data_IF_701388043810
#
_entry.id   IF_701388043810
#
_cell.length_a   1.000
_cell.length_b   1.000
_cell.length_c   1.000
_cell.angle_alpha   90.00
_cell.angle_beta   90.00
_cell.angle_gamma   90.00
#
_symmetry.space_group_name_H-M   'P 1'
#
loop_
_entity.id
_entity.type
_entity.pdbx_description
1 polymer ?
#
# COMPACT_ATOMS: atom_id res chain seq x y z
N UNK A 1 26.04 -15.40 7.91
CA UNK A 1 26.68 -14.18 7.73
C UNK A 1 27.07 -13.62 6.29
N UNK A 2 27.77 -14.67 5.50
CA UNK A 2 27.79 -14.10 3.92
C UNK A 2 26.56 -14.24 3.08
N UNK A 3 25.11 -14.25 2.96
CA UNK A 3 23.96 -13.58 2.62
C UNK A 3 23.97 -12.25 3.19
N UNK A 4 23.75 -11.92 4.50
CA UNK A 4 23.95 -11.04 4.93
C UNK A 4 25.31 -9.39 3.87
N UNK A 5 26.24 -10.14 3.81
CA UNK A 5 27.66 -9.53 3.33
C UNK A 5 27.12 -9.36 1.49
N UNK A 6 26.72 -10.54 1.06
CA UNK A 6 25.91 -10.47 0.14
C UNK A 6 25.18 -8.98 -0.43
N UNK A 7 23.94 -9.31 0.37
CA UNK A 7 22.87 -8.20 -0.20
C UNK A 7 23.60 -7.04 0.35
N UNK A 8 24.36 -6.51 1.12
CA UNK A 8 25.20 -5.25 1.25
C UNK A 8 26.21 -4.91 0.11
N UNK A 9 26.74 -6.50 -0.15
CA UNK A 9 28.05 -6.11 -1.44
C UNK A 9 26.98 -5.65 -2.78
N UNK A 10 25.82 -6.45 -3.19
CA UNK A 10 24.90 -6.01 -4.01
C UNK A 10 24.55 -4.36 -4.13
N UNK A 11 24.21 -4.12 -2.96
CA UNK A 11 23.65 -2.51 -2.38
C UNK A 11 24.73 -1.34 -2.96
N UNK A 12 26.08 -2.00 -1.80
CA UNK A 12 27.14 -1.00 -2.60
C UNK A 12 27.88 -1.32 -4.44
N UNK A 13 27.72 -2.15 -4.65
CA UNK A 13 27.79 -2.10 -6.30
C UNK A 13 27.19 -1.49 -7.29
N UNK A 14 25.70 -1.42 -6.47
CA UNK A 14 24.94 -0.16 -7.02
C UNK A 14 25.92 1.43 -6.76
N UNK A 15 26.37 1.88 -5.85
CA UNK A 15 26.84 2.69 -5.58
C UNK A 15 28.31 3.42 -6.51
N UNK A 16 28.82 2.08 -6.71
CA UNK A 16 30.07 2.01 -7.13
C UNK A 16 30.31 2.16 -8.91
N UNK A 17 28.86 1.64 -10.01
CA UNK A 17 28.54 2.04 -11.27
C UNK A 17 28.25 3.56 -11.71
N UNK A 18 27.57 4.38 -10.62
CA UNK A 18 27.52 5.59 -10.97
C UNK A 18 29.02 6.70 -11.11
N UNK A 19 29.95 6.41 -11.62
CA UNK A 19 30.45 7.32 -12.25
C UNK A 19 30.77 7.25 -13.55
N UNK A 20 29.72 7.90 -14.19
CA UNK A 20 29.97 8.15 -15.60
C UNK A 20 28.98 9.18 -16.45
N UNK A 21 28.37 9.74 -15.14
CA UNK A 21 27.71 11.05 -15.63
C UNK A 21 28.22 11.88 -14.76
N UNK A 22 29.60 12.69 -14.85
CA UNK A 22 29.61 14.03 -14.43
C UNK A 22 29.01 15.04 -14.76
N UNK A 23 27.75 14.65 -13.78
CA UNK A 23 26.54 15.74 -12.84
C UNK A 23 27.55 15.61 -11.79
N UNK A 24 28.48 16.36 -11.81
CA UNK A 24 28.47 16.43 -10.14
C UNK A 24 27.26 16.53 -9.13
N UNK A 25 27.44 15.51 -8.43
CA UNK A 25 26.04 15.22 -7.91
C UNK A 25 25.92 16.92 -6.88
N UNK A 26 25.46 17.90 -7.43
CA UNK A 26 24.70 19.02 -6.40
C UNK A 26 23.52 18.17 -6.67
N UNK A 27 23.69 17.42 -4.93
CA UNK A 27 22.55 17.33 -4.27
C UNK A 27 22.31 18.73 -4.15
N UNK A 28 21.21 19.21 -5.03
CA UNK A 28 19.87 20.06 -4.51
C UNK A 28 19.14 18.77 -3.96
N UNK A 29 19.93 18.03 -2.48
CA UNK A 29 19.20 18.61 -1.77
C UNK A 29 18.19 19.81 -1.95
N UNK A 30 17.03 19.36 -1.82
CA UNK A 30 15.90 20.57 -1.67
C UNK A 30 16.42 21.78 -0.37
N UNK A 31 16.56 22.58 -0.70
CA UNK A 31 16.96 23.92 0.68
C UNK A 31 16.40 23.77 1.49
N UNK A 32 15.29 23.09 1.79
CA UNK A 32 14.40 22.51 3.08
C UNK A 32 15.57 21.48 3.66
N UNK A 33 16.82 21.83 4.33
CA UNK A 33 17.46 21.11 5.33
C UNK A 33 16.60 19.89 6.16
N UNK A 34 16.64 18.69 5.47
CA UNK A 34 16.62 17.40 6.19
C UNK A 34 17.97 17.65 7.11
N UNK A 35 17.76 18.29 8.07
CA UNK A 35 18.72 18.05 9.02
C UNK A 35 18.12 16.84 9.67
N UNK A 36 19.22 15.87 9.92
CA UNK A 36 19.45 14.95 11.17
C UNK A 36 19.05 15.43 12.38
N UNK A 37 17.51 15.78 12.28
CA UNK A 37 17.18 16.79 13.74
C UNK A 37 17.70 15.93 14.89
N UNK A 38 18.33 15.61 15.42
CA UNK A 38 19.15 14.44 16.60
C UNK A 38 18.15 14.12 17.13
N UNK A 39 17.55 12.78 16.90
CA UNK A 39 16.28 12.40 17.47
C UNK A 39 16.04 12.46 18.63
N UNK A 40 15.27 13.03 19.25
CA UNK A 40 14.67 13.33 20.56
C UNK A 40 13.96 12.14 20.88
N UNK A 41 14.77 11.22 21.60
CA UNK A 41 14.37 9.82 21.63
C UNK A 41 13.54 10.32 22.60
N UNK A 42 13.09 11.18 23.43
CA UNK A 42 11.98 11.41 24.35
C UNK A 42 10.93 12.09 23.78
N UNK A 43 10.88 12.49 22.36
CA UNK A 43 9.27 12.39 22.31
C UNK A 43 8.26 11.59 21.99
N UNK A 44 7.70 12.02 22.68
CA UNK A 44 6.53 10.39 22.66
C UNK A 44 5.66 10.59 21.51
N UNK A 45 5.43 9.15 20.38
CA UNK A 45 5.07 9.40 19.63
C UNK A 45 3.12 8.73 19.69
N UNK A 46 2.43 10.05 19.83
CA UNK A 46 1.37 10.06 19.68
C UNK A 46 0.86 11.18 19.05
N UNK A 47 -0.37 10.16 17.89
CA UNK A 47 -1.29 10.62 17.35
C UNK A 47 -2.58 11.29 17.87
N UNK A 48 -3.01 10.69 18.48
CA UNK A 48 -4.19 11.26 19.53
C UNK A 48 -4.13 10.91 20.96
N UNK A 49 -4.03 11.27 22.02
CA UNK A 49 -4.12 10.87 23.43
C UNK A 49 -5.13 10.43 23.57
N UNK A 50 -6.15 10.22 23.07
CA UNK A 50 -7.46 10.41 23.30
C UNK A 50 -8.15 8.75 22.34
N UNK A 51 -7.40 8.60 21.42
CA UNK A 51 -7.50 7.10 21.40
C UNK A 51 -6.75 6.26 21.28
N UNK A 52 -7.71 5.06 21.83
CA UNK A 52 -7.52 3.44 22.69
C UNK A 52 -5.94 2.81 21.89
N UNK A 53 -6.92 3.32 20.62
CA UNK A 53 -5.84 2.28 19.04
C UNK A 53 -4.82 3.35 19.04
N UNK A 54 -4.41 4.58 19.31
CA UNK A 54 -3.07 5.59 18.90
C UNK A 54 -2.25 4.23 18.76
N UNK A 55 -1.22 4.47 17.41
CA UNK A 55 -0.14 2.92 17.26
C UNK A 55 1.07 3.48 17.74
N UNK A 56 1.24 4.74 18.20
CA UNK A 56 2.59 4.79 18.67
C UNK A 56 4.05 4.96 18.06
N UNK A 57 3.38 5.11 16.78
CA UNK A 57 4.19 4.18 15.99
C UNK A 57 5.81 4.72 15.57
N UNK A 58 6.69 4.15 15.75
CA UNK A 58 8.33 4.51 15.37
C UNK A 58 8.77 4.00 14.25
N UNK A 59 9.84 4.42 13.27
CA UNK A 59 10.08 3.51 12.63
C UNK A 59 10.87 2.49 12.84
N UNK A 60 10.75 1.14 12.56
CA UNK A 60 11.77 0.19 13.38
C UNK A 60 13.15 -0.14 12.80
N UNK A 61 12.81 0.43 11.79
CA UNK A 61 14.50 0.08 11.06
C UNK A 61 15.14 1.29 10.31
N UNK A 62 16.05 1.06 9.17
CA UNK A 62 16.72 2.25 8.66
C UNK A 62 17.34 3.62 9.18
N UNK A 63 18.00 4.27 8.08
CA UNK A 63 18.29 6.04 8.48
C UNK A 63 17.32 6.65 9.52
N UNK A 64 16.01 6.19 9.81
CA UNK A 64 14.60 7.09 10.93
C UNK A 64 14.67 6.04 11.90
N UNK A 65 15.18 5.06 11.62
CA UNK A 65 14.88 3.99 13.15
C UNK A 65 14.73 4.85 14.46
N UNK A 66 13.74 4.97 15.34
CA UNK A 66 13.28 5.20 16.41
C UNK A 66 12.25 6.41 16.50
N UNK A 67 12.57 7.58 14.88
CA UNK A 67 11.79 8.48 15.35
C UNK A 67 10.02 8.37 14.64
N UNK A 68 9.21 8.86 15.14
CA UNK A 68 7.99 9.05 15.19
C UNK A 68 7.69 8.88 13.58
N UNK A 69 6.64 7.83 13.31
CA UNK A 69 5.74 8.07 12.02
C UNK A 69 4.94 8.72 11.64
N UNK A 70 4.20 9.28 10.64
CA UNK A 70 3.41 9.68 10.19
C UNK A 70 1.81 9.18 10.51
N UNK A 71 1.09 10.26 11.30
CA UNK A 71 -0.11 10.02 11.76
C UNK A 71 -1.24 9.93 10.66
N UNK A 72 -1.14 9.74 9.81
CA UNK A 72 -2.02 9.82 8.34
C UNK A 72 -2.37 8.41 8.15
N UNK A 73 -1.65 7.56 8.12
CA UNK A 73 -1.61 6.16 7.87
C UNK A 73 -1.49 5.36 9.12
N UNK A 74 -2.31 4.20 8.84
CA UNK A 74 -2.70 3.62 10.32
C UNK A 74 -2.92 1.79 9.69
N UNK A 75 -2.16 1.06 9.82
CA UNK A 75 -2.65 -0.39 10.09
C UNK A 75 -3.68 -1.05 10.64
N UNK A 76 -4.68 -1.76 10.45
CA UNK A 76 -5.70 -1.85 10.44
C UNK A 76 -5.00 -3.01 11.71
N UNK A 77 -6.55 -2.93 13.00
CA UNK A 77 -5.67 -3.63 14.13
C UNK A 77 -7.00 -4.32 14.57
N UNK A 78 -6.80 -6.17 14.47
CA UNK A 78 -8.34 -6.42 15.47
C UNK A 78 -8.37 -6.48 16.67
N UNK A 79 -9.49 -6.55 17.19
CA UNK A 79 -9.54 -6.49 18.19
C UNK A 79 -10.05 -7.31 18.82
N UNK A 80 -9.60 -7.82 20.53
CA UNK A 80 -9.98 -8.80 21.11
C UNK A 80 -11.41 -8.89 21.76
N UNK A 81 -12.05 -9.95 22.18
CA UNK A 81 -12.95 -9.76 22.53
C UNK A 81 -13.48 -8.82 24.14
N UNK A 82 -12.44 -8.20 24.75
CA UNK A 82 -12.78 -7.65 25.76
C UNK A 82 -12.50 -6.30 25.09
N UNK A 83 -11.70 -5.94 23.85
CA UNK A 83 -11.70 -4.74 23.66
C UNK A 83 -13.08 -4.14 22.79
N UNK A 84 -13.94 -5.12 22.35
CA UNK A 84 -15.04 -5.00 21.85
C UNK A 84 -16.16 -4.55 22.14
N UNK A 85 -16.03 -4.65 24.09
CA UNK A 85 -16.86 -4.43 24.73
C UNK A 85 -17.73 -2.85 24.90
N UNK A 86 -16.87 -2.34 24.58
CA UNK A 86 -17.24 0.13 24.52
C UNK A 86 -17.68 -0.09 23.03
N UNK A 87 -17.26 -1.33 22.05
CA UNK A 87 -18.43 -0.90 21.14
C UNK A 87 -19.73 -1.70 20.65
N UNK A 88 -20.12 -2.45 22.08
CA UNK A 88 -21.44 -3.20 21.96
C UNK A 88 -21.44 -3.97 20.42
N UNK A 89 -20.48 -4.78 19.98
CA UNK A 89 -19.98 -5.67 19.01
C UNK A 89 -21.03 -6.95 18.89
N UNK A 90 -21.89 -7.69 18.16
CA UNK A 90 -22.25 -9.32 17.98
C UNK A 90 -20.95 -10.15 18.14
N UNK A 91 -21.77 -11.49 18.57
CA UNK A 91 -20.82 -12.47 18.58
C UNK A 91 -19.97 -12.83 17.21
N UNK A 92 -20.90 -12.44 15.92
CA UNK A 92 -20.86 -12.88 14.82
C UNK A 92 -20.42 -11.93 13.89
N UNK A 93 -19.67 -10.63 14.66
CA UNK A 93 -18.74 -10.00 14.13
C UNK A 93 -17.53 -9.72 14.35
N UNK A 94 -16.68 -9.59 12.73
CA UNK A 94 -15.10 -9.25 13.09
C UNK A 94 -15.17 -7.53 13.61
N UNK A 95 -14.32 -6.99 14.30
CA UNK A 95 -14.46 -6.05 14.84
C UNK A 95 -12.77 -5.37 14.78
N UNK A 96 -12.50 -4.95 14.28
CA UNK A 96 -11.28 -3.95 13.55
C UNK A 96 -11.02 -2.17 14.12
N UNK A 97 -10.47 -1.82 14.13
CA UNK A 97 -9.82 -0.46 14.90
C UNK A 97 -8.74 0.30 13.15
N UNK A 98 -9.06 1.30 13.38
CA UNK A 98 -7.71 2.51 12.68
C UNK A 98 -8.67 1.81 11.23
N UNK A 99 -9.91 1.60 11.34
CA UNK A 99 -11.13 1.91 9.65
C UNK A 99 -10.52 3.32 9.49
N UNK A 100 -9.96 3.94 8.00
CA UNK A 100 -10.07 5.19 8.03
C UNK A 100 -11.33 5.78 7.02
N UNK A 101 -11.91 6.71 7.43
CA UNK A 101 -13.01 7.21 6.20
C UNK A 101 -12.49 8.75 6.95
N UNK A 102 -13.12 9.54 5.80
CA UNK A 102 -13.17 11.10 5.90
C UNK A 102 -11.85 11.54 6.63
N UNK A 103 -10.39 11.06 6.45
CA UNK A 103 -8.91 11.41 6.93
C UNK A 103 -9.13 11.53 8.74
N UNK A 104 -10.18 10.48 9.65
CA UNK A 104 -10.50 9.73 10.94
C UNK A 104 -10.27 9.03 10.77
N UNK A 105 -10.04 7.74 12.27
CA UNK A 105 -9.75 6.83 12.71
C UNK A 105 -10.96 6.28 13.33
N UNK A 106 -12.19 5.00 12.70
CA UNK A 106 -13.24 4.24 13.25
C UNK A 106 -12.60 3.33 13.41
N UNK A 107 -13.57 2.73 14.95
CA UNK A 107 -13.74 1.19 14.71
C UNK A 107 -15.20 0.22 13.54
N UNK A 108 -14.44 -0.27 12.65
CA UNK A 108 -15.77 -1.30 12.20
C UNK A 108 -15.91 -2.27 12.77
N UNK A 109 -17.29 -2.60 12.30
CA UNK A 109 -18.05 -3.88 12.97
C UNK A 109 -18.43 -4.21 11.99
N UNK A 110 -17.73 -5.23 11.29
CA UNK A 110 -17.90 -6.11 10.23
C UNK A 110 -18.64 -7.69 10.70
N UNK A 111 -20.13 -7.67 9.36
CA UNK A 111 -20.72 -9.42 9.97
C UNK A 111 -19.66 -10.45 9.33
N UNK A 112 -19.61 -11.79 9.86
CA UNK A 112 -18.85 -12.67 8.94
C UNK A 112 -19.98 -13.25 7.91
N UNK A 113 -18.87 -13.28 6.96
CA UNK A 113 -19.51 -13.71 5.51
C UNK A 113 -20.35 -12.89 4.92
N UNK A 114 -20.03 -11.58 5.38
CA UNK A 114 -21.16 -10.50 4.60
C UNK A 114 -20.12 -10.03 3.01
N UNK A 115 -19.14 -10.54 3.09
CA UNK A 115 -18.17 -10.28 1.26
C UNK A 115 -18.96 -10.71 0.73
N UNK A 116 -19.71 -10.08 -0.59
CA UNK A 116 -20.44 -10.15 -1.39
C UNK A 116 -19.01 -10.37 -2.77
N UNK A 117 -18.19 -9.85 -3.26
CA UNK A 117 -17.35 -9.57 -3.92
C UNK A 117 -15.92 -9.09 -3.55
N UNK A 118 -14.67 -9.67 -3.87
CA UNK A 118 -13.54 -9.47 -3.78
C UNK A 118 -12.84 -8.68 -5.33
N UNK A 119 -12.95 -7.53 -5.26
CA UNK A 119 -12.23 -6.39 -6.28
C UNK A 119 -10.66 -6.66 -6.18
N UNK A 120 -9.78 -6.94 -6.89
CA UNK A 120 -8.36 -6.61 -7.36
C UNK A 120 -8.44 -5.31 -8.04
N UNK A 121 -7.96 -3.95 -7.44
CA UNK A 121 -7.91 -2.85 -8.21
C UNK A 121 -6.08 -2.89 -8.70
N UNK A 122 -6.00 -2.16 -10.16
CA UNK A 122 -4.98 -1.99 -10.64
C UNK A 122 -4.58 -0.01 -10.98
N UNK A 123 -3.94 0.82 -9.91
CA UNK A 123 -3.99 1.71 -10.39
C UNK A 123 -2.80 2.21 -11.37
N UNK A 124 -2.58 2.33 -12.66
CA UNK A 124 -2.24 2.67 -13.25
C UNK A 124 -1.05 4.31 -13.25
N UNK A 125 -0.03 4.40 -13.80
CA UNK A 125 0.68 6.16 -13.53
C UNK A 125 0.82 6.17 -15.40
N UNK A 126 0.55 7.70 -15.67
CA UNK A 126 0.41 8.03 -16.76
C UNK A 126 2.23 8.56 -16.99
N UNK A 127 2.76 8.50 -16.00
CA UNK A 127 4.14 9.20 -15.73
C UNK A 127 5.22 8.00 -16.56
N UNK A 128 4.89 6.71 -16.25
CA UNK A 128 5.29 5.09 -17.08
C UNK A 128 4.32 4.35 -17.42
N UNK A 129 4.05 4.98 -18.70
CA UNK A 129 2.67 3.94 -18.91
C UNK A 129 3.69 2.53 -19.00
N UNK A 130 3.20 1.25 -18.28
CA UNK A 130 4.29 0.28 -18.10
C UNK A 130 3.26 -0.49 -17.60
N UNK A 131 3.15 -1.83 -17.73
CA UNK A 131 2.08 -2.89 -17.31
C UNK A 131 2.85 -3.25 -15.76
N UNK A 132 4.45 -2.63 -15.60
CA UNK A 132 4.86 -2.92 -14.41
C UNK A 132 4.91 -2.26 -13.46
N UNK A 133 4.50 -0.84 -13.68
CA UNK A 133 4.52 -0.09 -12.53
C UNK A 133 3.47 0.26 -12.05
N UNK A 134 2.33 0.23 -11.18
CA UNK A 134 1.72 -0.09 -10.60
C UNK A 134 1.37 -0.21 -8.97
N UNK A 135 -0.10 0.15 -8.70
CA UNK A 135 -0.82 0.20 -7.47
C UNK A 135 -1.83 -0.33 -7.37
N UNK A 136 -1.41 -1.59 -6.52
CA UNK A 136 -2.42 -2.33 -6.49
C UNK A 136 -3.40 -2.74 -4.87
N UNK A 137 -4.36 -2.67 -5.30
CA UNK A 137 -5.25 -2.68 -3.59
C UNK A 137 -6.46 -3.83 -4.00
N UNK A 138 -7.08 -4.14 -3.04
CA UNK A 138 -7.98 -5.24 -2.64
C UNK A 138 -9.51 -4.18 -1.90
N UNK A 139 -10.24 -4.34 -3.06
CA UNK A 139 -11.87 -3.21 -2.75
C UNK A 139 -12.95 -5.00 -2.33
N UNK A 140 -13.19 -4.56 -1.22
CA UNK A 140 -14.31 -5.85 -0.57
C UNK A 140 -15.33 -4.72 -0.71
N UNK A 141 -16.31 -5.33 -1.53
CA UNK A 141 -17.64 -5.28 -1.31
C UNK A 141 -18.70 -6.11 -0.90
N UNK A 142 -20.07 -5.32 0.44
CA UNK A 142 -20.79 -6.21 1.08
C UNK A 142 -22.05 -6.57 0.84
N UNK A 143 -22.62 -7.45 1.08
CA UNK A 143 -24.24 -8.17 0.52
C UNK A 143 -24.51 -6.81 0.97
N UNK A 144 -25.83 -6.42 0.29
CA UNK A 144 -26.77 -5.53 0.89
C UNK A 144 -27.40 -6.23 2.72
N UNK A 145 -27.63 -5.03 2.95
CA UNK A 145 -28.08 -5.44 4.51
C UNK A 145 -27.07 -6.21 5.35
N UNK A 146 -25.77 -6.42 5.15
CA UNK A 146 -24.83 -7.02 6.10
C UNK A 146 -23.26 -5.78 5.85
N UNK A 147 -23.67 -4.73 5.91
CA UNK A 147 -22.77 -3.50 5.55
C UNK A 147 -21.78 -3.44 6.86
N UNK A 148 -20.70 -3.02 6.97
CA UNK A 148 -19.86 -3.03 7.37
C UNK A 148 -20.29 -1.62 8.65
N UNK A 149 -20.91 -1.27 9.90
CA UNK A 149 -20.84 -0.20 10.89
C UNK A 149 -19.58 0.82 11.20
N UNK A 150 -18.88 1.40 10.64
CA UNK A 150 -18.42 2.15 11.57
C UNK A 150 -18.71 3.12 12.58
N UNK A 151 -18.46 3.15 13.85
CA UNK A 151 -18.36 3.89 14.95
C UNK A 151 -17.12 5.07 15.63
N UNK A 152 -17.48 5.33 16.20
CA UNK A 152 -16.33 6.26 16.41
C UNK A 152 -15.18 5.79 17.48
N UNK A 153 -14.18 5.80 17.74
CA UNK A 153 -12.73 5.26 17.79
C UNK A 153 -12.73 5.40 19.34
N UNK A 154 -12.99 6.84 19.71
CA UNK A 154 -12.92 7.51 21.06
C UNK A 154 -14.27 6.94 22.17
N UNK A 155 -14.06 6.46 22.74
CA UNK A 155 -14.54 5.95 24.22
C UNK A 155 -15.39 7.24 24.59
N UNK A 156 -16.77 7.24 24.66
CA UNK A 156 -18.19 7.79 25.00
C UNK A 156 -18.05 9.40 24.15
N UNK A 157 -17.76 9.03 23.06
CA UNK A 157 -18.09 9.58 22.00
C UNK A 157 -19.64 9.23 21.73
N UNK A 158 -20.71 10.30 21.57
CA UNK A 158 -21.95 9.23 20.90
C UNK A 158 -22.06 8.59 19.52
N UNK A 159 -22.41 7.78 19.55
CA UNK A 159 -22.19 6.83 18.05
C UNK A 159 -22.80 7.18 16.92
N UNK A 160 -22.19 8.36 16.13
CA UNK A 160 -22.95 8.35 14.66
C UNK A 160 -22.27 6.93 13.94
N UNK A 161 -23.52 5.98 13.58
CA UNK A 161 -22.96 4.94 13.17
C UNK A 161 -23.27 5.17 11.23
N UNK A 162 -22.26 4.71 10.65
CA UNK A 162 -22.20 4.67 9.27
C UNK A 162 -21.75 3.80 8.61
N UNK A 163 -22.94 3.49 8.08
CA UNK A 163 -22.95 1.92 6.93
C UNK A 163 -21.89 2.12 6.03
N UNK A 164 -21.08 1.08 5.44
CA UNK A 164 -20.09 1.45 4.34
C UNK A 164 -19.95 -0.14 3.82
N UNK A 165 -20.78 -0.50 2.61
CA UNK A 165 -20.93 -1.44 1.57
C UNK A 165 -19.06 -2.05 1.31
N UNK A 166 -18.76 -0.79 0.53
CA UNK A 166 -17.50 -1.10 -0.77
C UNK A 166 -15.92 -0.22 0.52
N UNK A 167 -15.30 -1.03 1.11
CA UNK A 167 -13.89 -0.59 1.35
C UNK A 167 -12.60 -1.18 0.33
N UNK A 168 -11.34 -0.62 0.51
CA UNK A 168 -10.08 -1.08 0.26
C UNK A 168 -9.11 -1.19 1.46
N UNK A 169 -8.46 -2.60 1.15
CA UNK A 169 -7.16 -2.77 1.67
C UNK A 169 -6.48 -2.11 1.09
N UNK A 170 -5.29 -1.62 1.58
CA UNK A 170 -4.15 -1.20 0.48
C UNK A 170 -3.06 -1.46 1.36
N UNK A 171 -1.95 -1.67 1.10
CA UNK A 171 -0.35 -1.57 2.19
C UNK A 171 0.79 -0.29 1.35
N UNK A 172 0.59 0.51 2.01
CA UNK A 172 0.80 1.59 1.77
C UNK A 172 2.24 2.09 2.52
N UNK A 173 3.51 2.79 1.87
CA UNK A 173 4.36 2.90 2.04
C UNK A 173 4.36 4.20 3.36
N UNK A 174 4.72 4.47 4.51
CA UNK A 174 4.22 4.92 5.87
C UNK A 174 5.90 5.90 5.86
N UNK A 175 5.23 7.22 6.14
CA UNK A 175 7.03 8.06 6.25
C UNK A 175 7.16 8.62 7.69
N UNK A 176 7.93 8.98 8.20
CA UNK A 176 7.92 9.89 9.04
C UNK A 176 7.83 11.17 9.46
N UNK A 177 7.32 11.44 10.34
CA UNK A 177 6.47 12.72 10.86
C UNK A 177 7.16 13.92 10.06
N UNK A 178 6.62 14.49 8.99
CA UNK A 178 7.39 15.57 8.02
C UNK A 178 8.10 15.02 6.91
N UNK A 179 7.92 13.95 6.82
CA UNK A 179 9.10 13.02 5.37
C UNK A 179 8.16 13.05 4.26
N UNK A 180 8.73 13.55 3.36
CA UNK A 180 8.09 13.54 2.04
C UNK A 180 8.73 12.37 1.52
N UNK A 181 7.25 11.53 0.24
CA UNK A 181 7.40 10.70 -0.68
C UNK A 181 8.89 10.50 -1.64
N UNK A 182 9.59 9.39 -1.67
CA UNK A 182 10.16 9.40 -2.99
C UNK A 182 10.72 8.18 -3.30
N UNK A 183 10.58 7.65 -4.85
CA UNK A 183 10.71 6.30 -5.08
C UNK A 183 12.57 5.33 -5.08
N UNK A 184 13.06 6.40 -5.19
CA UNK A 184 14.37 6.30 -4.76
C UNK A 184 14.81 5.87 -3.34
N UNK A 185 14.27 6.29 -2.07
CA UNK A 185 14.00 6.27 -0.81
C UNK A 185 13.42 5.08 -0.57
N UNK A 186 12.59 4.37 -1.39
CA UNK A 186 12.21 2.97 -0.92
C UNK A 186 12.71 1.84 -1.24
N UNK A 187 14.06 1.99 -1.87
CA UNK A 187 15.35 0.85 -2.27
C UNK A 187 15.87 0.82 -0.51
N UNK A 188 16.13 2.18 0.29
CA UNK A 188 17.01 2.43 1.03
C UNK A 188 16.16 1.64 2.67
N UNK A 189 15.12 1.63 3.01
CA UNK A 189 14.88 1.23 3.84
C UNK A 189 13.81 2.33 4.69
N UNK A 190 13.53 3.49 3.82
CA UNK A 190 12.90 4.72 4.50
C UNK A 190 11.37 4.58 4.99
N UNK A 191 10.98 3.93 4.39
CA UNK A 191 9.52 3.69 5.06
C UNK A 191 9.46 2.37 5.62
N UNK A 192 8.49 2.91 6.35
CA UNK A 192 7.23 1.39 6.49
C UNK A 192 6.16 1.01 6.28
N UNK A 193 5.35 -0.18 5.67
CA UNK A 193 4.29 -0.50 6.03
C UNK A 193 3.61 -0.39 6.74
N UNK A 194 2.02 0.58 6.02
CA UNK A 194 0.45 0.36 6.87
C UNK A 194 -0.17 -0.33 5.86
N UNK A 195 -0.78 -1.15 6.99
CA UNK A 195 -1.70 -2.16 5.96
C UNK A 195 -3.32 -1.46 6.37
N UNK A 196 -3.61 -0.48 5.63
CA UNK A 196 -4.87 -0.18 5.79
C UNK A 196 -6.13 -0.64 5.29
N UNK A 197 -7.28 -0.11 5.87
CA UNK A 197 -8.35 -0.28 5.56
C UNK A 197 -8.86 1.05 5.13
N UNK A 198 -9.43 1.45 4.12
CA UNK A 198 -9.82 2.90 3.73
C UNK A 198 -11.06 3.19 3.17
N UNK A 199 -12.03 3.93 3.54
CA UNK A 199 -13.55 3.42 2.52
C UNK A 199 -13.33 4.06 1.12
N UNK A 200 -14.24 3.00 0.52
CA UNK A 200 -13.95 3.60 -1.40
C UNK A 200 -14.15 4.72 -1.92
N UNK A 201 -14.79 5.41 -0.79
CA UNK A 201 -15.02 7.08 -0.58
C UNK A 201 -13.28 8.24 -0.73
N UNK A 202 -13.16 7.42 -0.21
CA UNK A 202 -11.57 8.33 0.63
C UNK A 202 -10.26 7.97 -1.06
N UNK A 203 -10.81 6.28 -1.26
CA UNK A 203 -9.89 5.73 -2.00
C UNK A 203 -9.79 6.77 -3.31
N UNK A 204 -11.33 6.81 -4.03
CA UNK A 204 -11.26 7.02 -5.08
C UNK A 204 -10.73 8.73 -5.45
N UNK A 205 -10.99 9.35 -4.00
CA UNK A 205 -10.50 10.73 -4.34
C UNK A 205 -8.80 10.46 -4.40
N UNK A 206 -8.23 10.22 -3.51
CA UNK A 206 -6.98 9.78 -3.57
C UNK A 206 -6.19 9.35 -4.79
N UNK A 207 -6.99 8.61 -5.28
CA UNK A 207 -6.46 8.16 -7.07
C UNK A 207 -6.59 9.28 -7.67
N UNK A 208 -7.76 9.77 -8.00
CA UNK A 208 -8.36 10.92 -8.89
C UNK A 208 -7.71 12.17 -8.75
N UNK A 209 -7.59 12.29 -7.66
CA UNK A 209 -6.39 14.05 -7.14
C UNK A 209 -4.65 13.37 -7.31
N UNK A 210 -4.53 12.41 -7.68
CA UNK A 210 -2.92 11.89 -7.70
C UNK A 210 -2.65 12.47 -8.99
N UNK A 211 -2.52 13.17 -9.53
CA UNK A 211 -1.97 13.92 -11.42
C UNK A 211 -1.45 12.72 -12.32
N UNK A 212 -1.08 11.86 -11.38
CA UNK A 212 -0.13 11.00 -12.31
C UNK A 212 -1.02 9.74 -12.74
N UNK A 213 -2.09 9.70 -11.91
CA UNK A 213 -2.97 8.24 -12.31
C UNK A 213 -3.77 8.72 -13.72
N UNK A 214 -3.42 7.08 -14.53
CA UNK A 214 -3.84 7.29 -15.79
C UNK A 214 -5.53 6.71 -16.02
N UNK A 215 -5.52 5.09 -15.05
CA UNK A 215 -6.62 4.66 -14.81
C UNK A 215 -6.59 3.35 -13.87
N UNK A 216 -7.75 3.24 -13.24
CA UNK A 216 -7.56 2.32 -11.75
C UNK A 216 -8.57 1.01 -12.43
N UNK A 217 -7.79 -0.23 -12.90
CA UNK A 217 -8.47 -0.99 -13.96
C UNK A 217 -8.87 -2.10 -12.65
N UNK A 218 -10.23 -2.78 -12.99
CA UNK A 218 -10.88 -3.24 -11.89
C UNK A 218 -11.15 -4.63 -12.14
N UNK A 219 -10.40 -5.69 -11.24
CA UNK A 219 -10.59 -7.08 -11.86
C UNK A 219 -11.57 -7.94 -10.53
N UNK A 220 -12.84 -8.77 -10.37
CA UNK A 220 -13.98 -9.32 -9.92
C UNK A 220 -12.70 -10.66 -9.38
N UNK A 221 -12.27 -10.89 -8.56
CA UNK A 221 -11.69 -12.34 -8.39
C UNK A 221 -12.53 -13.45 -8.32
N UNK A 222 -12.09 -13.96 -9.16
CA UNK A 222 -12.97 -15.90 -9.25
C UNK A 222 -12.84 -16.70 -8.08
N UNK A 223 -13.56 -16.06 -6.57
CA UNK A 223 -13.07 -16.78 -5.89
C UNK A 223 -14.42 -17.21 -5.04
N UNK A 224 -14.09 -18.25 -4.21
CA UNK A 224 -15.72 -19.07 -3.92
C UNK A 224 -16.10 -18.04 -2.66
N UNK A 225 -17.34 -18.33 -1.80
CA UNK A 225 -17.76 -17.07 -0.91
C UNK A 225 -16.60 -17.39 0.29
N UNK A 226 -16.44 -18.49 0.28
CA UNK A 226 -15.15 -19.01 1.73
C UNK A 226 -14.08 -18.23 1.35
N UNK A 227 -13.51 -18.51 0.37
CA UNK A 227 -12.39 -17.90 0.28
C UNK A 227 -12.29 -16.36 -0.12
N UNK A 228 -13.78 -15.12 -0.47
CA UNK A 228 -13.62 -14.43 -0.08
C UNK A 228 -13.44 -13.58 0.69
N UNK A 229 -13.99 -14.76 2.14
CA UNK A 229 -13.89 -13.81 3.57
C UNK A 229 -12.89 -14.02 3.99
N UNK A 230 -12.11 -15.55 3.64
CA UNK A 230 -10.86 -15.56 4.39
C UNK A 230 -9.89 -15.04 3.99
N UNK A 231 -10.03 -13.90 2.31
CA UNK A 231 -9.11 -12.94 2.15
C UNK A 231 -8.97 -11.62 3.43
N UNK A 232 -10.50 -11.18 2.97
CA UNK A 232 -10.80 -10.66 4.27
C UNK A 232 -9.90 -10.74 5.50
N UNK A 233 -10.16 -11.51 6.48
CA UNK A 233 -9.43 -12.37 7.22
C UNK A 233 -7.76 -12.42 7.30
N UNK A 234 -7.77 -12.72 6.22
CA UNK A 234 -6.16 -12.74 5.91
C UNK A 234 -5.85 -11.10 5.78
N UNK A 235 -6.05 -10.41 5.35
CA UNK A 235 -5.88 -8.69 5.09
C UNK A 235 -5.92 -8.43 6.45
N UNK A 236 -7.03 -8.77 7.19
CA UNK A 236 -6.79 -8.18 8.70
C UNK A 236 -6.07 -8.83 9.63
N UNK A 237 -5.82 -9.94 9.38
CA UNK A 237 -4.84 -10.59 10.43
C UNK A 237 -3.36 -10.11 9.85
N UNK A 238 -3.04 -9.88 8.70
CA UNK A 238 -1.67 -9.11 8.38
C UNK A 238 -1.48 -7.57 8.80
N UNK A 239 -2.44 -6.79 8.52
CA UNK A 239 -1.90 -5.86 9.30
C UNK A 239 -2.15 -5.77 10.97
N UNK A 240 -2.96 -6.19 11.37
CA UNK A 240 -2.44 -6.54 13.18
C UNK A 240 -1.70 -7.19 13.06
N UNK A 241 -1.15 -8.47 12.77
CA UNK A 241 0.59 -9.14 13.31
C UNK A 241 1.45 -7.79 12.97
N UNK A 242 1.61 -7.32 11.48
CA UNK A 242 2.54 -6.43 11.03
C UNK A 242 2.57 -5.18 11.61
N UNK A 243 1.36 -4.67 12.25
CA UNK A 243 1.46 -3.15 12.47
C UNK A 243 2.06 -1.94 11.67
N UNK A 244 2.94 -1.92 12.00
CA UNK A 244 4.18 -0.77 11.70
C UNK A 244 5.70 -1.44 11.62
N UNK A 245 5.95 -2.32 11.67
CA UNK A 245 6.63 -3.08 11.95
C UNK A 245 7.99 -3.97 10.29
N UNK A 246 7.25 -3.66 9.78
CA UNK A 246 7.54 -4.00 8.26
C UNK A 246 8.00 -2.83 7.47
N UNK A 247 9.18 -2.81 7.26
CA UNK A 247 10.09 -1.91 5.99
C UNK A 247 9.35 -2.18 4.96
N UNK A 248 9.13 -1.04 3.77
CA UNK A 248 8.74 -0.84 2.32
C UNK A 248 9.73 -1.44 1.48
N UNK A 249 10.00 -1.93 0.69
CA UNK A 249 10.72 -2.04 -0.59
C UNK A 249 10.19 -2.16 -1.65
N UNK A 250 10.42 -1.36 -2.58
CA UNK A 250 9.86 -1.20 -3.97
C UNK A 250 9.86 -2.19 -4.82
N UNK A 251 10.39 -3.12 -4.67
CA UNK A 251 10.58 -4.02 -5.35
C UNK A 251 10.28 -5.83 -5.09
N UNK A 252 10.31 -5.67 -3.49
CA UNK A 252 10.03 -7.15 -2.95
C UNK A 252 9.29 -7.29 -2.00
N UNK A 253 8.64 -5.69 -1.44
CA UNK A 253 7.78 -5.43 -0.56
C UNK A 253 7.09 -4.28 -0.22
N UNK A 254 5.96 -3.93 -1.29
CA UNK A 254 5.50 -2.95 -2.08
C UNK A 254 4.13 -3.29 -1.57
N UNK A 255 3.16 -2.16 -2.26
CA UNK A 255 1.43 -2.14 -1.69
C UNK A 255 1.23 -3.60 -2.67
N UNK A 256 1.61 -3.70 -4.29
CA UNK A 256 1.48 -5.22 -5.02
C UNK A 256 2.25 -6.52 -4.46
N UNK A 257 3.01 -6.49 -3.96
CA UNK A 257 3.45 -7.66 -3.55
C UNK A 257 2.73 -8.22 -2.06
N UNK A 258 2.50 -6.80 -1.31
CA UNK A 258 1.57 -7.22 -0.07
C UNK A 258 0.39 -7.65 -0.18
N UNK A 259 -0.49 -7.28 -1.10
CA UNK A 259 -1.80 -7.68 -1.65
C UNK A 259 -1.78 -8.72 -2.18
N UNK A 260 -0.81 -9.33 -3.12
CA UNK A 260 -0.90 -10.11 -3.60
C UNK A 260 -0.32 -11.93 -2.43
N UNK A 261 0.18 -11.40 -1.70
CA UNK A 261 0.96 -12.22 -0.47
C UNK A 261 -0.33 -12.17 -0.12
N UNK A 262 -1.24 -11.18 0.46
CA UNK A 262 -2.45 -11.69 1.11
C UNK A 262 -3.82 -12.45 0.43
N UNK A 263 -3.40 -12.43 -0.69
CA UNK A 263 -4.51 -13.26 -1.91
C UNK A 263 -3.66 -14.80 -1.78
N UNK A 264 -2.32 -14.69 -2.10
CA UNK A 264 -1.39 -16.11 -2.13
C UNK A 264 -1.92 -16.96 -0.88
N UNK A 265 -1.83 -16.51 0.55
CA UNK A 265 -1.98 -17.10 1.64
C UNK A 265 -3.89 -17.80 1.61
N UNK A 266 -4.87 -16.99 0.86
CA UNK A 266 -6.02 -17.62 0.87
C UNK A 266 -6.33 -18.64 -0.05
N UNK A 267 -5.60 -18.88 -0.96
CA UNK A 267 -5.95 -19.51 -2.20
C UNK A 267 -4.87 -20.71 -1.72
N UNK A 268 -3.83 -20.81 -1.18
CA UNK A 268 -2.97 -22.32 -0.60
C UNK A 268 -1.40 -21.59 -2.29
N UNK A 269 -1.82 -20.42 -2.74
CA UNK A 269 -0.62 -20.43 -4.17
C UNK A 269 0.42 -20.03 -3.56
N UNK A 270 1.67 -20.92 -3.76
CA UNK A 270 3.14 -20.70 -3.90
C UNK A 270 4.12 -20.58 -4.71
N UNK A 271 4.26 -19.28 -4.95
CA UNK A 271 4.90 -18.52 -6.33
C UNK A 271 6.26 -19.36 -6.46
N UNK A 272 7.05 -19.71 -5.86
CA UNK A 272 8.31 -20.17 -5.73
C UNK A 272 8.30 -21.85 -6.47
N UNK A 273 7.25 -22.54 -6.26
CA UNK A 273 7.01 -23.77 -6.94
C UNK A 273 6.07 -23.74 -8.37
N UNK A 274 5.43 -22.88 -8.32
CA UNK A 274 4.94 -22.47 -9.75
C UNK A 274 5.89 -21.67 -10.63
N UNK A 275 6.77 -21.49 -10.09
CA UNK A 275 7.85 -20.45 -11.23
C UNK A 275 9.30 -21.17 -11.00
N UNK A 276 9.20 -22.72 -10.64
CA UNK A 276 10.42 -23.26 -10.62
C UNK A 276 11.52 -22.64 -10.42
N UNK A 277 11.27 -21.92 -8.70
CA UNK A 277 12.40 -21.32 -8.13
C UNK A 277 12.59 -19.45 -8.42
N UNK A 278 11.96 -19.35 -9.36
CA UNK A 278 11.78 -17.62 -9.43
C UNK A 278 10.86 -16.68 -8.95
N UNK A 279 11.63 -15.92 -8.25
CA UNK A 279 10.82 -14.76 -7.67
C UNK A 279 10.10 -14.25 -8.27
N UNK A 280 8.45 -13.48 -7.57
CA UNK A 280 8.00 -12.51 -8.65
C UNK A 280 8.48 -11.48 -7.79
N UNK A 281 8.80 -10.63 -8.60
CA UNK A 281 9.08 -9.03 -8.27
C UNK A 281 8.00 -8.47 -8.84
N UNK A 282 7.90 -7.32 -8.26
CA UNK A 282 6.76 -5.97 -8.63
C UNK A 282 7.15 -4.79 -8.11
N UNK A 283 7.14 -3.69 -9.03
CA UNK A 283 7.99 -2.58 -9.01
C UNK A 283 6.41 -1.83 -8.70
N UNK A 284 6.56 -0.92 -7.13
CA UNK A 284 5.54 0.08 -7.28
C UNK A 284 6.21 1.50 -7.09
N UNK A 285 6.11 2.11 -7.99
CA UNK A 285 6.83 3.26 -8.29
C UNK A 285 5.91 4.70 -9.13
N UNK A 286 5.27 5.18 -7.51
CA UNK A 286 4.50 6.63 -7.83
C UNK A 286 5.83 7.36 -7.83
N UNK A 287 6.30 8.38 -9.21
CA UNK A 287 7.15 8.95 -9.61
C UNK A 287 7.20 10.31 -7.90
N UNK A 288 8.19 10.28 -7.65
CA UNK A 288 8.69 11.44 -6.64
C UNK A 288 8.57 13.18 -7.14
N UNK A 289 8.75 13.70 -6.25
CA UNK A 289 8.33 15.81 -6.55
C UNK A 289 9.68 16.21 -7.57
N UNK A 290 10.76 15.16 -7.26
CA UNK A 290 12.29 15.33 -8.32
C UNK A 290 11.52 14.79 -9.51
N UNK A 291 11.50 13.22 -9.22
CA UNK A 291 11.73 12.36 -10.68
C UNK A 291 10.28 12.98 -11.65
N UNK A 292 9.57 13.57 -11.10
CA UNK A 292 7.68 14.57 -11.75
C UNK A 292 8.28 15.71 -11.85
N UNK A 293 9.09 16.48 -11.53
CA UNK A 293 9.58 17.83 -11.84
C UNK A 293 10.71 17.17 -13.26
N UNK A 294 11.49 16.48 -13.21
CA UNK A 294 12.07 16.28 -14.23
C UNK A 294 11.15 15.63 -15.45
N UNK A 295 9.99 15.08 -14.97
CA UNK A 295 10.12 14.73 -16.20
C UNK A 295 8.57 15.80 -17.02
N UNK A 296 8.27 16.60 -16.05
CA UNK A 296 7.14 17.99 -16.08
C UNK A 296 8.15 18.75 -17.17
N UNK A 297 9.58 19.02 -16.88
CA UNK A 297 10.87 19.75 -17.49
C UNK A 297 11.12 19.07 -18.84
N UNK A 298 10.50 17.97 -19.38
CA UNK A 298 11.20 17.11 -20.38
C UNK A 298 12.21 16.84 -20.49
N UNK A 299 12.83 16.54 -19.14
CA UNK A 299 14.32 16.55 -19.18
C UNK A 299 14.47 14.69 -19.30
N UNK A 300 13.43 14.17 -18.97
CA UNK A 300 13.26 12.87 -18.45
C UNK A 300 11.96 11.80 -19.83
N UNK A 301 11.53 11.51 -20.74
CA UNK A 301 10.55 10.84 -21.30
C UNK A 301 10.39 9.54 -20.78
N UNK A 302 9.17 9.54 -20.53
CA UNK A 302 8.70 7.53 -20.11
C UNK A 302 9.22 6.72 -20.88
N UNK A 303 9.32 6.91 -21.91
CA UNK A 303 10.15 5.72 -22.80
C UNK A 303 11.49 5.85 -22.41
N UNK A 304 12.31 6.89 -22.08
CA UNK A 304 13.92 6.74 -21.65
C UNK A 304 13.83 6.46 -19.81
N UNK A 305 12.99 6.91 -19.30
CA UNK A 305 12.80 6.46 -17.71
C UNK A 305 12.34 4.88 -17.62
N UNK A 306 11.56 4.57 -18.32
CA UNK A 306 11.68 2.86 -18.62
C UNK A 306 12.44 2.35 -18.88
N UNK A 307 13.24 2.60 -20.14
CA UNK A 307 14.42 2.38 -20.60
C UNK A 307 15.63 2.00 -19.59
N UNK A 308 15.82 2.97 -18.96
CA UNK A 308 16.74 3.03 -17.75
C UNK A 308 16.56 2.19 -16.68
N UNK A 309 15.11 2.40 -16.53
CA UNK A 309 14.98 1.22 -15.22
C UNK A 309 14.99 -0.21 -15.39
N UNK A 310 14.55 -0.51 -16.77
CA UNK A 310 14.59 -1.87 -17.18
C UNK A 310 16.27 -2.21 -17.74
N UNK A 311 17.37 -1.45 -18.39
CA UNK A 311 18.57 -1.15 -18.37
C UNK A 311 19.27 -1.61 -16.93
N UNK A 312 19.09 -0.64 -16.01
CA UNK A 312 19.43 -0.86 -14.73
C UNK A 312 19.07 -2.01 -14.01
N UNK A 313 18.09 -2.47 -14.16
CA UNK A 313 17.14 -4.15 -13.59
C UNK A 313 18.34 -5.07 -14.46
N UNK A 314 18.57 -4.95 -15.62
CA UNK A 314 19.35 -6.02 -16.81
C UNK A 314 20.95 -6.02 -15.97
N UNK A 315 21.58 -5.08 -16.12
CA UNK A 315 22.55 -4.51 -15.81
C UNK A 315 22.68 -5.37 -13.97
N UNK A 316 21.56 -5.36 -13.11
CA UNK A 316 21.81 -5.73 -11.45
C UNK A 316 21.09 -7.39 -12.67
N UNK A 317 21.96 -8.05 -13.29
CA UNK A 317 22.02 -9.45 -13.31
C UNK A 317 21.73 -10.76 -13.07
N UNK A 318 21.05 -10.55 -11.55
CA UNK A 318 20.27 -11.50 -10.90
C UNK A 318 18.60 -11.05 -10.39
N UNK A 319 18.33 -9.51 -10.89
CA UNK A 319 17.20 -9.30 -10.72
C UNK A 319 16.13 -9.89 -12.38
N UNK A 320 14.85 -10.56 -11.09
CA UNK A 320 14.04 -11.41 -12.13
C UNK A 320 12.91 -9.95 -12.98
N UNK A 321 12.52 -10.03 -14.53
CA UNK A 321 12.10 -9.40 -14.97
C UNK A 321 10.53 -9.22 -14.14
N UNK A 322 10.26 -7.75 -14.00
CA UNK A 322 9.20 -7.54 -12.69
C UNK A 322 7.69 -8.19 -13.69
N UNK A 323 6.88 -8.15 -12.68
CA UNK A 323 5.43 -9.27 -13.43
C UNK A 323 4.01 -8.65 -13.17
N UNK A 324 3.50 -8.43 -14.31
CA UNK A 324 2.72 -7.19 -14.14
C UNK A 324 1.65 -7.58 -13.45
N UNK A 325 1.01 -6.46 -12.61
CA UNK A 325 -0.36 -7.76 -11.49
C UNK A 325 -1.24 -8.01 -11.73
N UNK A 326 -1.94 -7.55 -13.11
CA UNK A 326 -2.79 -8.18 -13.88
C UNK A 326 -2.22 -10.14 -14.27
N UNK A 327 -1.44 -10.10 -14.94
CA UNK A 327 -0.71 -11.54 -15.25
C UNK A 327 -0.43 -12.16 -13.96
N UNK A 328 0.09 -11.46 -13.02
CA UNK A 328 -0.32 -12.13 -12.00
C UNK A 328 -1.37 -12.93 -11.16
N UNK A 329 -2.35 -11.92 -11.36
CA UNK A 329 -3.69 -12.55 -10.67
C UNK A 329 -3.97 -13.60 -12.10
N UNK A 330 -3.77 -13.57 -12.94
CA UNK A 330 -4.22 -14.40 -13.96
C UNK A 330 -3.59 -16.01 -13.99
N UNK A 331 -2.16 -15.82 -13.35
CA UNK A 331 -1.19 -17.47 -13.10
C UNK A 331 -1.61 -18.01 -12.05
N UNK A 332 -2.84 -17.24 -11.03
CA UNK A 332 -3.13 -17.33 -10.14
C UNK A 332 -5.14 -18.16 -10.00
N UNK A 333 -5.27 -18.08 -11.39
CA UNK A 333 -6.56 -18.87 -11.80
C UNK A 333 -7.47 -17.78 -11.63
N UNK A 334 -7.35 -16.91 -10.63
CA UNK A 334 -8.58 -15.81 -10.31
C UNK A 334 -9.12 -15.00 -10.84
N UNK A 335 -9.21 -14.98 -12.86
CA UNK A 335 -9.40 -14.26 -13.99
C UNK A 335 -10.62 -15.17 -14.31
N UNK A 336 -11.77 -15.31 -14.92
CA UNK A 336 -12.69 -15.36 -15.48
C UNK A 336 -13.36 -15.00 -16.42
N UNK A 337 -14.69 -15.43 -16.79
CA UNK A 337 -15.79 -14.81 -18.00
C UNK A 337 -16.51 -13.34 -16.95
N UNK A 338 -16.37 -13.44 -15.93
CA UNK A 338 -17.26 -12.85 -14.82
C UNK A 338 -16.31 -11.63 -13.89
N UNK A 339 -15.00 -11.82 -14.50
CA UNK A 339 -13.89 -10.87 -13.40
C UNK A 339 -13.60 -9.86 -14.24
N UNK A 340 -14.43 -9.34 -15.58
CA UNK A 340 -14.36 -8.03 -16.60
C UNK A 340 -15.31 -7.53 -15.40
N UNK A 341 -14.91 -5.82 -14.67
CA UNK A 341 -15.88 -5.12 -14.74
C UNK A 341 -15.72 -4.10 -15.25
N UNK A 342 -16.63 -3.01 -14.73
CA UNK A 342 -16.07 -1.72 -15.34
C UNK A 342 -14.90 -0.76 -14.81
N UNK A 343 -14.01 -0.14 -15.12
CA UNK A 343 -12.89 0.46 -14.54
C UNK A 343 -13.55 1.64 -13.35
N UNK A 344 -12.50 2.00 -12.34
CA UNK A 344 -13.11 3.23 -11.14
C UNK A 344 -13.93 4.06 -11.99
N UNK A 345 -12.94 4.96 -13.21
CA UNK A 345 -13.27 5.83 -13.60
C UNK A 345 -15.01 5.76 -14.35
N UNK A 346 -15.07 4.50 -14.75
CA UNK A 346 -16.62 4.50 -15.72
C UNK A 346 -17.51 4.08 -14.33
N UNK A 347 -17.18 3.41 -13.25
CA UNK A 347 -18.34 3.22 -12.20
C UNK A 347 -18.31 5.39 -11.51
N UNK A 348 -17.35 5.82 -11.09
CA UNK A 348 -17.66 7.46 -10.56
C UNK A 348 -17.22 8.00 -11.39
N UNK A 349 -18.08 8.22 -12.66
CA UNK A 349 -17.69 9.35 -13.54
C UNK A 349 -17.53 11.05 -13.09
N UNK A 350 -18.34 11.13 -11.56
CA UNK A 350 -18.33 12.57 -11.00
C UNK A 350 -17.04 12.87 -10.59
N UNK A 351 -16.90 11.71 -9.65
CA UNK A 351 -15.51 12.13 -8.87
C UNK A 351 -14.16 12.03 -9.84
N UNK A 352 -14.22 11.27 -11.17
CA UNK A 352 -13.27 11.61 -11.97
C UNK A 352 -13.18 12.64 -13.02
N UNK A 353 -14.28 13.30 -13.15
CA UNK A 353 -14.30 14.71 -14.23
C UNK A 353 -13.62 15.58 -13.27
N UNK A 354 -13.98 15.84 -11.80
CA UNK A 354 -13.85 17.11 -11.20
C UNK A 354 -12.18 17.13 -10.56
N UNK A 355 -11.90 16.22 -10.80
CA UNK A 355 -10.40 15.94 -10.53
C UNK A 355 -9.10 16.59 -11.38
N UNK A 356 -9.99 16.37 -12.93
CA UNK A 356 -8.91 16.81 -13.53
C UNK A 356 -9.08 18.77 -14.06
N UNK A 357 -7.98 19.55 -13.97
CA UNK A 357 -7.85 20.76 -14.48
C UNK A 357 -8.63 20.94 -15.89
#
# INVERSE_FOLDING_TARGET
MLQYLQRKAVKILALTVVPLLTFTPIVYAQSGRIVPAAANKNKVCICDPKDPFDPRARMPQGPFKGRCMSCKQRSVRLLSPLETIPYNAAPDMLVIANFNYKGKYWVAKIPKNAVEDVIFQIQYYNVLPSPYTAHSQIRFRLKPGYEAILVPQSIGVAPTEIRMRDFVYAANAMLVEGGEWNPATGLFDFFAIAHEFISLEDRIKDAFEYKLTDRVEQIRLALTPQQKQELLMSAILQGDRDRTNSMYDTLNKNCTSEVLRAVDRTIGYNPKLAQKGKPEVFISMPTGPAVDEALFKGNLTPDKLNKIIIERLAQLSKIPIPTPPYEAIVRRKLVNSKSKIANLEVEFPREFNSSRP
#
